data_IF_775558243488
#
_entry.id   IF_775558243488
#
_cell.length_a   1.000
_cell.length_b   1.000
_cell.length_c   1.000
_cell.angle_alpha   90.00
_cell.angle_beta   90.00
_cell.angle_gamma   90.00
#
_symmetry.space_group_name_H-M   'P 1'
#
loop_
_entity.id
_entity.type
_entity.pdbx_description
1 polymer ?
#
# COMPACT_ATOMS: atom_id res chain seq x y z
N UNK A 1 0.46 14.48 -12.29
CA UNK A 1 0.06 13.19 -12.58
C UNK A 1 0.09 12.43 -11.67
N UNK A 2 -1.21 12.31 -11.21
CA UNK A 2 -1.65 11.64 -10.10
C UNK A 2 -1.38 10.52 -10.03
N UNK A 3 -1.54 9.43 -8.74
CA UNK A 3 -1.67 8.16 -8.48
C UNK A 3 -3.36 7.64 -9.50
N UNK A 4 -2.95 6.92 -11.00
CA UNK A 4 -4.61 6.71 -11.38
C UNK A 4 -4.57 5.54 -10.87
N UNK A 5 -6.16 6.01 -9.89
CA UNK A 5 -6.67 5.15 -8.67
C UNK A 5 -7.55 4.44 -9.95
N UNK A 6 -7.64 2.83 -9.58
CA UNK A 6 -7.98 1.73 -10.56
C UNK A 6 -9.53 2.05 -10.13
N UNK A 7 -10.49 2.29 -11.20
CA UNK A 7 -11.79 2.43 -11.32
C UNK A 7 -12.41 0.94 -11.73
N UNK A 8 -13.69 0.39 -11.38
CA UNK A 8 -14.44 -0.81 -11.92
C UNK A 8 -14.32 -0.26 -13.55
N UNK A 9 -13.95 -1.10 -14.27
CA UNK A 9 -14.19 -0.97 -15.46
C UNK A 9 -13.82 -2.27 -16.45
N UNK A 10 -14.73 -2.05 -17.90
CA UNK A 10 -14.52 -2.98 -18.68
C UNK A 10 -13.06 -3.32 -18.84
N UNK A 11 -12.65 -4.75 -18.83
CA UNK A 11 -10.90 -5.09 -19.01
C UNK A 11 -10.82 -4.63 -20.61
N UNK A 12 -11.43 -5.00 -21.52
CA UNK A 12 -12.11 -5.10 -22.97
C UNK A 12 -11.41 -3.90 -23.39
N UNK A 13 -12.74 -2.59 -23.05
CA UNK A 13 -13.06 -1.53 -23.94
C UNK A 13 -12.99 -0.80 -22.74
N UNK A 14 -12.87 -0.83 -21.33
CA UNK A 14 -12.53 0.54 -20.37
C UNK A 14 -13.55 0.99 -19.96
N UNK A 15 -15.35 0.68 -20.57
CA UNK A 15 -16.56 1.07 -20.12
C UNK A 15 -16.51 0.82 -18.92
N UNK A 16 -17.20 2.18 -17.46
CA UNK A 16 -17.63 2.03 -16.52
C UNK A 16 -19.05 1.62 -15.91
N UNK A 17 -19.49 1.48 -17.18
CA UNK A 17 -20.88 1.11 -17.06
C UNK A 17 -21.55 -0.31 -17.23
N UNK A 18 -22.59 -0.68 -16.19
CA UNK A 18 -23.17 -2.03 -16.94
C UNK A 18 -21.97 -3.15 -16.59
N UNK A 19 -21.11 -3.42 -16.03
CA UNK A 19 -20.52 -4.49 -15.21
C UNK A 19 -20.32 -5.56 -14.75
N UNK A 20 -20.45 -6.40 -15.12
CA UNK A 20 -20.97 -8.45 -14.60
C UNK A 20 -19.34 -8.70 -14.52
N UNK A 21 -19.01 -9.41 -13.39
CA UNK A 21 -17.92 -10.11 -13.31
C UNK A 21 -17.82 -11.08 -13.97
N UNK A 22 -16.14 -11.91 -14.31
CA UNK A 22 -16.05 -13.84 -14.93
C UNK A 22 -16.64 -13.81 -13.63
N UNK A 23 -17.47 -15.21 -14.26
CA UNK A 23 -18.23 -16.28 -13.38
C UNK A 23 -17.75 -17.25 -12.72
N UNK A 24 -16.32 -17.40 -13.56
CA UNK A 24 -15.54 -18.21 -12.28
C UNK A 24 -14.02 -17.93 -11.67
N UNK A 25 -13.61 -16.87 -12.10
CA UNK A 25 -12.59 -16.24 -11.05
C UNK A 25 -13.09 -15.04 -10.37
N UNK A 26 -14.17 -13.86 -10.58
CA UNK A 26 -14.83 -12.74 -10.33
C UNK A 26 -13.39 -11.87 -9.89
N UNK A 27 -12.48 -11.79 -11.04
CA UNK A 27 -10.96 -10.84 -10.97
C UNK A 27 -11.28 -9.90 -12.24
N UNK A 28 -12.10 -10.18 -13.01
CA UNK A 28 -12.44 -9.10 -14.08
C UNK A 28 -13.42 -8.71 -14.27
N UNK A 29 -13.65 -7.75 -14.78
CA UNK A 29 -15.33 -7.14 -15.22
C UNK A 29 -15.66 -6.85 -16.93
N UNK A 30 -16.42 -7.31 -17.26
CA UNK A 30 -16.76 -6.66 -18.47
C UNK A 30 -18.14 -5.96 -18.44
N UNK A 31 -18.23 -5.24 -19.78
CA UNK A 31 -19.69 -4.92 -19.88
C UNK A 31 -20.99 -5.32 -20.76
N UNK A 32 -20.37 -6.25 -21.37
CA UNK A 32 -20.78 -7.81 -22.20
C UNK A 32 -20.32 -8.79 -22.45
N UNK A 33 -20.84 -9.84 -22.30
CA UNK A 33 -20.82 -11.47 -22.83
C UNK A 33 -19.83 -11.32 -24.03
N UNK A 34 -20.25 -10.81 -24.58
CA UNK A 34 -18.87 -10.46 -26.58
C UNK A 34 -17.38 -9.92 -25.82
N UNK A 35 -18.01 -8.66 -25.01
CA UNK A 35 -15.73 -8.40 -24.85
C UNK A 35 -15.64 -9.86 -23.88
N UNK A 36 -15.92 -10.46 -22.99
CA UNK A 36 -15.66 -12.03 -22.34
C UNK A 36 -15.17 -13.09 -22.85
N UNK A 37 -15.73 -12.88 -24.48
CA UNK A 37 -15.32 -13.89 -25.30
C UNK A 37 -13.82 -13.57 -25.97
N UNK A 38 -14.08 -12.32 -26.55
CA UNK A 38 -13.01 -11.35 -27.18
C UNK A 38 -11.85 -11.69 -26.36
N UNK A 39 -12.04 -11.26 -24.80
CA UNK A 39 -11.32 -11.76 -24.02
C UNK A 39 -10.71 -12.91 -23.43
N UNK A 40 -11.11 -13.88 -23.74
CA UNK A 40 -11.05 -14.76 -23.10
C UNK A 40 -9.60 -15.85 -23.20
N UNK A 41 -9.23 -15.49 -24.43
CA UNK A 41 -7.96 -15.88 -24.50
C UNK A 41 -6.79 -15.55 -24.11
N UNK A 42 -6.35 -14.68 -23.49
CA UNK A 42 -5.55 -13.39 -22.81
C UNK A 42 -5.98 -14.00 -21.30
N UNK A 43 -7.40 -13.87 -20.85
CA UNK A 43 -8.04 -14.07 -19.48
C UNK A 43 -7.46 -15.58 -18.67
N UNK A 44 -7.71 -16.41 -19.84
CA UNK A 44 -8.01 -17.83 -19.38
C UNK A 44 -6.68 -18.49 -18.37
N UNK A 45 -5.30 -18.21 -18.78
CA UNK A 45 -4.48 -18.68 -17.82
C UNK A 45 -4.58 -18.18 -16.70
N UNK A 46 -4.76 -16.68 -16.64
CA UNK A 46 -5.26 -15.93 -15.09
C UNK A 46 -5.92 -16.46 -14.37
N UNK A 47 -7.12 -17.11 -15.29
CA UNK A 47 -8.79 -16.85 -14.23
C UNK A 47 -8.61 -18.83 -13.91
N UNK A 48 -7.77 -19.37 -14.65
CA UNK A 48 -7.86 -20.68 -13.92
C UNK A 48 -6.66 -20.56 -12.95
N UNK A 49 -5.05 -20.35 -12.68
CA UNK A 49 -4.59 -19.78 -12.16
C UNK A 49 -5.16 -19.51 -10.54
N UNK A 50 -6.30 -18.59 -10.56
CA UNK A 50 -6.69 -18.24 -9.33
C UNK A 50 -8.29 -19.34 -8.80
N UNK A 51 -8.46 -19.80 -10.01
CA UNK A 51 -9.96 -20.57 -9.44
C UNK A 51 -9.13 -22.05 -8.74
N UNK A 52 -7.98 -22.00 -9.50
CA UNK A 52 -6.96 -23.36 -8.74
C UNK A 52 -6.89 -23.13 -7.20
N UNK A 53 -6.73 -21.44 -6.82
CA UNK A 53 -6.25 -21.30 -5.48
C UNK A 53 -7.77 -21.31 -4.73
N UNK A 54 -9.10 -20.52 -5.41
CA UNK A 54 -10.35 -20.12 -4.95
C UNK A 54 -11.53 -21.12 -4.57
N UNK A 55 -11.73 -22.22 -5.57
CA UNK A 55 -11.75 -23.26 -5.03
C UNK A 55 -11.50 -24.16 -3.97
N UNK A 56 -10.74 -24.45 -3.71
CA UNK A 56 -10.08 -25.14 -2.43
C UNK A 56 -10.58 -24.58 -1.38
N UNK A 57 -10.71 -23.20 -1.19
CA UNK A 57 -10.46 -21.93 -0.18
C UNK A 57 -12.47 -21.78 -0.18
N UNK A 58 -12.96 -21.47 -0.98
CA UNK A 58 -14.86 -22.29 -1.15
C UNK A 58 -15.49 -23.18 -0.38
N UNK A 59 -14.48 -24.39 -0.99
CA UNK A 59 -14.87 -25.71 0.11
C UNK A 59 -14.43 -25.84 1.21
N UNK A 60 -13.46 -25.16 1.50
CA UNK A 60 -13.14 -25.53 3.57
C UNK A 60 -14.06 -24.66 4.04
N UNK A 61 -14.69 -23.37 3.28
CA UNK A 61 -15.58 -22.28 3.73
C UNK A 61 -17.20 -22.78 3.81
N UNK A 62 -17.39 -23.83 3.08
CA UNK A 62 -18.61 -24.38 2.48
C UNK A 62 -18.82 -25.93 3.70
N UNK A 63 -17.49 -26.35 4.09
CA UNK A 63 -17.58 -27.56 4.97
C UNK A 63 -17.88 -27.01 6.30
N UNK A 64 -19.26 -27.34 7.35
CA UNK A 64 -19.47 -26.83 8.71
C UNK A 64 -17.95 -26.85 9.57
N UNK A 65 -17.96 -26.24 10.40
CA UNK A 65 -17.32 -26.31 11.20
C UNK A 65 -17.69 -27.87 12.15
N UNK A 66 -18.43 -28.11 11.88
CA UNK A 66 -19.15 -29.45 12.83
C UNK A 66 -18.93 -30.66 11.84
N UNK A 67 -18.41 -30.60 10.66
CA UNK A 67 -17.65 -31.77 10.03
C UNK A 67 -16.32 -32.12 9.81
N UNK A 68 -16.03 -30.91 10.01
CA UNK A 68 -14.32 -31.13 10.36
C UNK A 68 -13.68 -31.66 11.58
N UNK A 69 -14.44 -31.82 12.59
CA UNK A 69 -14.35 -32.29 14.05
C UNK A 69 -14.52 -34.22 13.48
N UNK A 70 -15.13 -34.28 12.54
CA UNK A 70 -15.51 -35.65 12.49
C UNK A 70 -13.86 -36.09 11.88
N UNK A 71 -13.54 -37.06 12.56
CA UNK A 71 -12.16 -37.66 12.25
C UNK A 71 -12.21 -38.85 10.98
N UNK A 72 -13.08 -38.99 10.42
CA UNK A 72 -13.18 -39.58 8.50
C UNK A 72 -13.62 -38.55 7.61
N UNK A 73 -13.00 -37.34 7.85
CA UNK A 73 -13.36 -36.45 6.96
C UNK A 73 -12.68 -36.64 5.40
N UNK A 74 -13.47 -36.48 4.35
CA UNK A 74 -12.70 -37.32 2.66
C UNK A 74 -11.76 -36.59 2.33
N UNK A 75 -11.64 -35.14 3.14
CA UNK A 75 -10.93 -34.20 2.33
C UNK A 75 -9.17 -34.20 1.80
N UNK A 76 -8.80 -35.19 2.58
CA UNK A 76 -7.30 -35.52 1.95
C UNK A 76 -7.50 -35.69 0.96
N UNK A 77 -7.87 -36.45 0.33
CA UNK A 77 -8.22 -37.20 -0.66
C UNK A 77 -8.65 -36.38 -2.48
N UNK A 78 -8.91 -35.24 -1.86
CA UNK A 78 -9.07 -34.13 -3.23
C UNK A 78 -8.81 -33.13 -3.64
N UNK A 79 -7.68 -32.66 -2.98
CA UNK A 79 -6.41 -31.80 -3.36
C UNK A 79 -5.40 -32.76 -4.22
N UNK A 80 -5.63 -31.45 -5.51
CA UNK A 80 -4.64 -32.39 -6.80
C UNK A 80 -3.17 -32.23 -6.16
N UNK A 81 -2.23 -33.65 -6.00
CA UNK A 81 -1.50 -33.66 -5.57
C UNK A 81 -0.23 -33.04 -6.16
N UNK A 82 0.41 -32.61 -7.53
CA UNK A 82 0.86 -32.12 -7.83
C UNK A 82 0.95 -30.43 -7.09
N UNK A 83 0.34 -29.70 -6.44
CA UNK A 83 -0.33 -28.46 -5.57
C UNK A 83 -0.07 -28.27 -4.59
N UNK A 84 0.13 -29.76 -3.52
CA UNK A 84 -0.06 -30.45 -2.23
C UNK A 84 1.38 -30.42 -2.11
N UNK A 85 2.51 -31.48 -2.46
CA UNK A 85 3.09 -31.96 -2.46
C UNK A 85 4.13 -31.52 -1.03
N UNK A 86 4.11 -30.32 -1.28
CA UNK A 86 5.07 -29.43 0.04
C UNK A 86 4.78 -29.26 1.49
N UNK A 87 3.07 -29.38 1.14
CA UNK A 87 2.02 -28.38 2.13
C UNK A 87 1.33 -29.78 3.10
N UNK A 88 1.08 -31.06 2.61
CA UNK A 88 0.83 -31.83 3.51
C UNK A 88 2.09 -33.24 4.14
N UNK A 89 2.99 -33.16 3.50
CA UNK A 89 3.89 -34.05 4.57
C UNK A 89 4.52 -33.86 5.57
N UNK A 90 3.88 -32.50 6.07
CA UNK A 90 4.36 -31.96 7.86
C UNK A 90 3.05 -32.22 8.19
N UNK A 91 2.75 -31.89 9.32
CA UNK A 91 1.79 -31.97 10.48
C UNK A 91 0.73 -30.30 10.50
N UNK A 92 1.04 -29.90 8.93
CA UNK A 92 0.43 -28.47 8.74
C UNK A 92 -0.91 -28.43 9.20
N UNK A 93 -1.20 -27.85 10.78
CA UNK A 93 -2.92 -27.64 10.79
C UNK A 93 -4.02 -26.90 9.70
N UNK A 94 -4.74 -27.24 9.20
CA UNK A 94 -5.50 -26.96 8.29
C UNK A 94 -5.64 -25.30 8.05
N UNK A 95 -5.17 -24.33 9.24
CA UNK A 95 -4.62 -23.09 9.02
C UNK A 95 -3.72 -22.64 8.58
N UNK A 96 -2.64 -23.36 8.53
CA UNK A 96 -1.19 -23.50 7.09
C UNK A 96 -1.40 -23.38 5.90
N UNK A 97 -2.43 -24.31 5.91
CA UNK A 97 -3.47 -24.87 4.06
C UNK A 97 -4.01 -23.45 3.44
N UNK A 98 -5.07 -23.06 4.23
CA UNK A 98 -5.80 -21.50 4.36
C UNK A 98 -4.90 -20.42 4.38
N UNK A 99 -3.98 -20.34 4.93
CA UNK A 99 -2.93 -19.17 4.65
C UNK A 99 -1.86 -19.25 3.60
N UNK A 100 -1.41 -20.18 3.52
CA UNK A 100 -0.73 -20.83 2.06
C UNK A 100 -1.94 -20.21 1.02
N UNK A 101 -3.13 -21.23 0.70
CA UNK A 101 -3.99 -20.32 -0.61
C UNK A 101 -3.93 -18.98 -0.61
N UNK A 102 -4.33 -18.18 0.86
CA UNK A 102 -4.77 -17.61 0.12
C UNK A 102 -4.14 -16.04 0.25
N UNK A 103 -2.32 -16.41 0.82
CA UNK A 103 -1.30 -15.63 0.26
C UNK A 103 -1.00 -15.98 -0.92
N UNK A 104 -0.88 -17.27 -1.76
CA UNK A 104 -0.87 -17.15 -3.07
C UNK A 104 -1.87 -16.58 -3.97
N UNK A 105 -3.15 -16.56 -3.70
CA UNK A 105 -4.10 -16.13 -4.28
C UNK A 105 -4.08 -14.52 -4.16
N UNK A 106 -3.96 -14.03 -3.18
CA UNK A 106 -3.63 -12.20 -2.98
C UNK A 106 -2.39 -12.07 -3.82
N UNK A 107 -1.21 -12.79 -4.30
CA UNK A 107 -0.03 -12.65 -4.67
C UNK A 107 -0.24 -12.63 -6.30
N UNK A 108 -1.54 -13.40 -6.46
CA UNK A 108 -1.92 -13.63 -8.19
C UNK A 108 -2.70 -12.00 -8.06
N UNK A 109 -3.39 -12.16 -7.52
CA UNK A 109 -4.48 -10.75 -7.55
C UNK A 109 -4.19 -9.64 -7.72
N UNK A 110 -2.85 -9.84 -6.65
CA UNK A 110 -2.12 -8.06 -7.11
C UNK A 110 -1.09 -8.16 -8.62
N UNK A 111 -1.10 -9.19 -8.82
CA UNK A 111 -0.40 -9.08 -9.77
C UNK A 111 -0.91 -9.09 -11.13
N UNK A 112 -2.23 -8.99 -11.20
CA UNK A 112 -3.44 -8.93 -12.16
C UNK A 112 -3.51 -7.88 -12.16
N UNK A 113 -4.00 -7.15 -10.89
CA UNK A 113 -3.51 -5.43 -11.19
C UNK A 113 -4.92 -4.42 -11.72
N UNK A 114 -6.17 -5.39 -11.61
CA UNK A 114 -7.50 -4.67 -11.64
C UNK A 114 -8.40 -4.56 -10.92
N UNK A 115 -9.19 -3.43 -10.84
CA UNK A 115 -10.10 -3.27 -9.62
C UNK A 115 -11.17 -4.34 -8.81
N UNK A 116 -10.99 -5.16 -9.59
CA UNK A 116 -11.88 -6.59 -9.25
C UNK A 116 -10.81 -7.14 -8.37
N UNK A 117 -9.77 -7.86 -8.73
CA UNK A 117 -8.81 -8.45 -8.60
C UNK A 117 -8.00 -7.91 -7.28
N UNK A 118 -7.73 -6.64 -6.81
CA UNK A 118 -7.16 -5.98 -6.12
C UNK A 118 -8.44 -5.80 -4.50
N UNK A 119 -10.04 -5.69 -5.02
CA UNK A 119 -11.10 -6.15 -4.10
C UNK A 119 -10.59 -7.30 -3.50
N UNK A 120 -11.05 -9.00 -4.57
CA UNK A 120 -10.80 -9.91 -4.01
C UNK A 120 -9.54 -9.72 -3.05
N UNK A 121 -7.92 -9.29 -3.32
CA UNK A 121 -6.96 -9.56 -2.67
C UNK A 121 -7.52 -8.94 -1.37
N UNK A 122 -7.90 -7.94 -1.37
CA UNK A 122 -8.46 -7.73 0.24
C UNK A 122 -9.34 -7.98 0.61
N UNK A 123 -10.05 -8.49 0.48
CA UNK A 123 -11.41 -9.31 1.03
C UNK A 123 -10.32 -11.04 1.24
N UNK A 124 -9.45 -11.13 0.97
CA UNK A 124 -8.49 -12.71 1.49
C UNK A 124 -7.58 -12.26 2.30
N UNK A 125 -7.66 -11.00 2.23
CA UNK A 125 -6.39 -10.26 3.65
C UNK A 125 -7.08 -9.89 4.36
N UNK A 126 -8.54 -9.35 4.43
CA UNK A 126 -9.39 -9.77 5.46
C UNK A 126 -9.48 -10.63 6.48
N UNK A 127 -9.29 -11.16 5.77
CA UNK A 127 -10.30 -13.29 6.24
C UNK A 127 -8.24 -13.39 7.09
N UNK A 128 -7.35 -13.26 6.20
CA UNK A 128 -6.11 -13.33 7.00
C UNK A 128 -5.61 -12.35 8.24
N UNK A 129 -6.11 -11.04 8.40
CA UNK A 129 -5.73 -9.89 9.12
C UNK A 129 -6.81 -10.86 10.60
N UNK A 130 -8.30 -11.44 10.41
CA UNK A 130 -9.12 -11.99 11.31
C UNK A 130 -8.11 -13.13 12.31
N UNK A 131 -6.89 -13.77 11.33
CA UNK A 131 -5.95 -14.79 12.26
C UNK A 131 -5.08 -13.85 12.46
N UNK A 132 -4.60 -12.36 12.88
CA UNK A 132 -3.42 -12.17 13.29
C UNK A 132 -2.54 -12.38 12.41
N UNK A 133 -2.10 -13.35 11.25
CA UNK A 133 -1.13 -13.51 10.26
C UNK A 133 -0.31 -12.93 9.94
N UNK A 134 -1.47 -11.63 9.43
CA UNK A 134 -0.46 -11.05 8.34
C UNK A 134 -0.67 -9.18 9.13
N UNK A 135 0.09 -8.82 8.62
CA UNK A 135 0.36 -7.08 9.26
C UNK A 135 -0.14 -6.34 8.13
N UNK A 136 -1.68 -5.43 8.72
CA UNK A 136 -2.22 -4.44 7.78
C UNK A 136 -1.89 -3.95 6.63
N UNK A 137 -0.50 -3.27 7.03
CA UNK A 137 0.39 -2.72 5.88
C UNK A 137 1.07 -3.91 4.84
N UNK A 138 0.73 -4.64 4.44
CA UNK A 138 1.52 -4.88 2.95
C UNK A 138 0.18 -4.94 2.26
N UNK A 139 -0.41 -4.11 2.31
CA UNK A 139 -1.68 -3.91 1.51
C UNK A 139 -1.78 -2.23 1.16
N UNK A 140 -0.84 -1.72 1.92
CA UNK A 140 -1.27 0.58 1.82
C UNK A 140 -0.80 0.33 0.41
N UNK A 141 -0.30 -0.49 -0.52
CA UNK A 141 0.11 0.13 -2.02
C UNK A 141 -1.43 -0.44 -3.01
N UNK A 142 -1.89 -1.57 -2.51
CA UNK A 142 -2.93 -1.89 -2.85
C UNK A 142 -4.30 -1.11 -2.85
N UNK A 143 -4.49 -0.68 -1.36
CA UNK A 143 -5.40 -0.20 -0.80
C UNK A 143 -5.23 1.90 -1.89
N UNK A 144 -4.22 2.26 -1.85
CA UNK A 144 -4.00 3.50 -2.53
C UNK A 144 -4.28 3.38 -3.79
N UNK A 145 -3.91 2.00 -4.43
CA UNK A 145 -4.81 2.40 -5.47
C UNK A 145 -5.93 1.81 -6.25
N UNK A 146 -6.62 1.51 -4.97
CA UNK A 146 -7.88 1.87 -5.09
C UNK A 146 -8.82 2.87 -4.36
N UNK A 147 -7.76 4.33 -4.40
CA UNK A 147 -8.18 5.48 -3.44
C UNK A 147 -8.60 5.32 -2.47
N UNK A 148 -8.29 4.18 -1.63
CA UNK A 148 -8.79 4.24 -0.07
C UNK A 148 -7.71 4.82 1.05
N UNK A 149 -7.32 5.90 0.69
CA UNK A 149 -6.13 6.35 1.11
C UNK A 149 -6.47 6.71 2.69
N UNK A 150 -7.37 7.02 2.89
CA UNK A 150 -8.36 6.68 4.44
C UNK A 150 -8.14 5.88 5.58
N UNK A 151 -8.54 4.40 4.69
CA UNK A 151 -8.34 3.22 5.30
C UNK A 151 -6.71 3.21 5.82
N UNK A 152 -5.63 3.63 4.36
CA UNK A 152 -4.30 3.44 4.60
C UNK A 152 -4.20 3.93 5.88
N UNK A 153 -4.02 5.27 6.14
CA UNK A 153 -3.69 5.96 6.90
C UNK A 153 -4.23 5.72 8.19
N UNK A 154 -4.98 5.25 8.32
CA UNK A 154 -5.52 4.48 9.90
C UNK A 154 -5.20 3.61 10.25
N UNK A 155 -4.79 2.45 9.27
CA UNK A 155 -4.03 1.06 9.28
C UNK A 155 -2.65 1.67 9.77
N UNK A 156 -1.69 2.81 9.14
CA UNK A 156 -0.98 3.04 9.42
C UNK A 156 -0.80 3.91 10.83
N UNK A 157 -1.78 4.93 11.59
CA UNK A 157 -1.77 5.78 12.43
C UNK A 157 -2.10 4.35 13.87
N UNK A 158 -3.06 3.29 13.70
CA UNK A 158 -3.12 1.50 14.14
C UNK A 158 -1.34 0.91 14.91
N UNK A 159 -1.12 0.73 13.35
CA UNK A 159 0.38 0.33 13.57
C UNK A 159 1.07 1.23 14.50
N UNK A 160 1.16 2.30 14.60
CA UNK A 160 2.21 3.33 15.71
C UNK A 160 1.75 3.70 16.63
N UNK A 161 0.63 2.99 17.01
CA UNK A 161 0.12 2.73 18.34
C UNK A 161 0.48 1.61 18.52
N UNK A 162 0.31 0.64 18.20
CA UNK A 162 1.20 -0.63 18.43
C UNK A 162 2.12 -0.87 19.04
N UNK A 163 2.88 -0.08 18.51
CA UNK A 163 4.79 0.37 17.89
C UNK A 163 5.01 0.45 19.61
N UNK A 164 4.07 1.98 19.85
CA UNK A 164 4.26 2.70 21.09
C UNK A 164 3.89 1.44 22.47
N UNK A 165 2.45 1.08 22.17
CA UNK A 165 2.63 -0.22 23.59
C UNK A 165 3.47 -1.00 23.71
N UNK A 166 3.87 -1.35 23.00
CA UNK A 166 5.31 -2.77 22.53
C UNK A 166 6.63 -2.21 23.15
N UNK A 167 6.79 -1.00 22.84
CA UNK A 167 7.93 -0.30 23.39
C UNK A 167 7.61 -0.15 25.36
N UNK A 168 6.50 0.64 25.43
CA UNK A 168 5.97 0.86 27.00
C UNK A 168 5.85 -0.11 27.55
N UNK A 169 5.73 -1.51 27.21
CA UNK A 169 5.62 -2.98 27.92
C UNK A 169 3.98 -3.38 28.40
N UNK A 170 3.09 -2.30 27.68
CA UNK A 170 1.58 -2.54 28.13
C UNK A 170 1.21 -4.13 28.01
N UNK A 171 0.62 -4.14 28.43
CA UNK A 171 -0.20 -5.40 28.40
C UNK A 171 -0.99 -5.78 27.31
N UNK A 172 -0.95 -7.31 27.25
CA UNK A 172 -1.65 -8.11 25.80
C UNK A 172 -3.09 -7.75 25.74
N UNK A 173 -3.80 -6.88 26.53
CA UNK A 173 -5.22 -5.97 26.64
C UNK A 173 -5.47 -5.56 25.62
N UNK A 174 -4.30 -4.04 25.34
CA UNK A 174 -4.64 -2.78 24.69
C UNK A 174 -3.96 -3.33 23.38
N UNK A 175 -3.01 -4.10 23.35
CA UNK A 175 -2.36 -4.48 21.83
C UNK A 175 -3.74 -5.64 21.40
N UNK A 176 -4.30 -5.86 21.44
CA UNK A 176 -5.62 -6.80 21.32
C UNK A 176 -6.88 -6.01 20.88
N UNK A 177 -7.00 -4.85 21.56
CA UNK A 177 -8.03 -3.69 21.48
C UNK A 177 -7.78 -2.73 19.68
N UNK A 178 -6.08 -2.69 19.82
CA UNK A 178 -5.29 -2.10 18.33
C UNK A 178 -6.08 -3.00 17.83
N UNK A 179 -5.73 -4.03 17.61
CA UNK A 179 -5.97 -4.81 16.60
C UNK A 179 -7.07 -5.16 15.81
N UNK A 180 -8.15 -5.48 17.08
CA UNK A 180 -9.44 -5.31 16.63
C UNK A 180 -10.00 -4.22 15.77
N UNK A 181 -9.30 -2.66 16.21
CA UNK A 181 -9.37 -1.36 15.63
C UNK A 181 -9.07 -1.50 14.05
N UNK A 182 -7.71 -2.20 14.13
CA UNK A 182 -7.46 -2.11 12.50
C UNK A 182 -8.47 -2.96 11.65
N UNK A 183 -9.08 -4.14 12.72
CA UNK A 183 -9.57 -5.21 11.38
C UNK A 183 -11.17 -4.13 11.55
N UNK A 184 -11.45 -3.36 12.12
CA UNK A 184 -12.67 -2.82 12.18
C UNK A 184 -12.10 -1.45 10.93
N UNK A 185 -11.37 -1.03 10.98
CA UNK A 185 -11.07 0.15 9.93
C UNK A 185 -10.98 -1.03 8.39
N UNK A 186 -10.53 -2.21 8.13
CA UNK A 186 -10.51 -2.99 7.64
C UNK A 186 -12.19 -3.24 6.85
N UNK A 187 -12.48 -3.38 7.55
CA UNK A 187 -14.22 -3.67 7.66
C UNK A 187 -15.31 -2.66 6.94
N UNK A 188 -14.39 -1.40 6.58
CA UNK A 188 -15.25 0.22 6.42
C UNK A 188 -15.28 0.66 8.21
N UNK A 189 -15.50 0.48 9.00
CA UNK A 189 -15.73 1.27 10.22
C UNK A 189 -15.07 2.50 10.02
N UNK A 190 -15.69 3.45 9.96
CA UNK A 190 -15.38 4.67 9.91
C UNK A 190 -14.23 4.78 11.25
N UNK A 191 -13.11 5.49 11.11
CA UNK A 191 -12.01 5.71 12.51
C UNK A 191 -12.16 7.04 12.73
N UNK A 192 -12.43 8.31 13.77
CA UNK A 192 -12.25 9.60 13.93
C UNK A 192 -10.79 9.76 13.71
N UNK A 193 -9.95 9.48 12.92
CA UNK A 193 -8.41 9.60 13.14
C UNK A 193 -8.65 11.18 12.23
N UNK A 194 -8.51 12.81 12.43
CA UNK A 194 -8.28 13.39 11.69
C UNK A 194 -7.22 13.66 11.25
N UNK A 195 -6.51 13.67 10.19
CA UNK A 195 -5.36 13.54 9.21
C UNK A 195 -4.40 14.70 9.52
N UNK A 196 -5.61 15.91 9.67
CA UNK A 196 -4.81 17.54 9.60
C UNK A 196 -4.35 17.63 11.03
N UNK A 197 -5.41 17.09 11.70
CA UNK A 197 -4.86 16.99 13.24
C UNK A 197 -4.10 16.49 13.87
N UNK A 198 -3.52 15.42 13.14
CA UNK A 198 -2.67 14.11 13.27
C UNK A 198 -1.96 14.59 12.80
N UNK A 199 -1.80 15.48 11.56
CA UNK A 199 -0.27 16.41 10.85
C UNK A 199 0.83 17.35 11.43
N UNK A 200 -0.40 17.89 12.76
CA UNK A 200 0.27 18.85 13.27
C UNK A 200 1.20 18.43 14.42
N UNK A 201 1.14 17.12 14.83
CA UNK A 201 2.01 16.17 15.85
C UNK A 201 2.61 15.55 14.68
N UNK A 202 2.84 15.13 13.78
CA UNK A 202 3.86 13.89 12.83
C UNK A 202 4.92 14.18 13.25
N UNK A 203 5.65 15.26 13.02
CA UNK A 203 6.89 15.71 13.46
C UNK A 203 7.38 14.89 14.68
N UNK A 204 6.59 13.93 15.61
CA UNK A 204 7.40 13.14 16.60
C UNK A 204 6.72 12.37 16.53
N UNK A 205 7.25 11.42 15.67
CA UNK A 205 7.01 9.29 15.29
C UNK A 205 7.90 8.90 16.59
N UNK A 206 7.87 9.14 17.90
CA UNK A 206 8.74 7.81 18.77
C UNK A 206 7.59 7.05 19.59
N UNK A 207 8.28 5.60 19.68
CA UNK A 207 8.61 5.18 18.76
C UNK A 207 8.28 5.35 16.92
N UNK A 208 9.50 5.88 16.23
CA UNK A 208 9.52 5.58 14.74
C UNK A 208 9.26 4.19 14.30
N UNK A 209 8.09 4.32 13.58
CA UNK A 209 7.42 3.14 12.77
C UNK A 209 8.40 2.22 12.00
N UNK A 210 8.45 1.15 12.25
CA UNK A 210 8.95 0.45 11.26
C UNK A 210 9.49 0.90 9.67
N UNK A 211 10.45 0.69 9.24
CA UNK A 211 11.02 1.08 7.45
C UNK A 211 9.82 1.29 6.55
N UNK A 212 9.13 -0.09 6.83
CA UNK A 212 7.86 -0.22 5.62
C UNK A 212 6.66 -0.24 5.65
N UNK A 213 6.56 0.83 6.91
CA UNK A 213 5.41 1.95 7.50
C UNK A 213 5.81 3.50 7.28
N UNK A 214 6.82 3.69 6.96
CA UNK A 214 7.39 4.94 6.53
C UNK A 214 7.54 5.01 5.32
N UNK A 215 7.70 4.25 4.35
CA UNK A 215 7.59 3.76 3.04
C UNK A 215 6.07 4.18 2.70
N UNK A 216 5.10 3.17 3.13
CA UNK A 216 3.48 3.08 3.07
C UNK A 216 3.33 4.73 3.10
N UNK A 217 4.10 5.60 4.35
CA UNK A 217 3.56 6.96 5.05
C UNK A 217 3.89 7.79 3.87
N UNK A 218 5.47 7.89 3.03
CA UNK A 218 5.71 8.34 2.24
C UNK A 218 4.67 8.28 0.81
N UNK A 219 4.05 7.39 0.59
CA UNK A 219 3.53 7.07 -0.32
C UNK A 219 1.94 7.68 -0.18
N UNK A 220 1.16 7.41 0.96
CA UNK A 220 0.06 8.70 1.17
C UNK A 220 0.10 10.09 1.48
N UNK A 221 1.02 10.44 1.54
CA UNK A 221 1.59 11.97 1.77
C UNK A 221 1.76 12.35 0.08
N UNK A 222 2.46 11.54 -0.75
CA UNK A 222 2.77 11.90 -2.13
C UNK A 222 1.24 11.55 -2.59
N UNK A 223 0.70 11.06 -2.95
CA UNK A 223 -0.92 11.06 -3.26
C UNK A 223 -1.52 12.28 -2.66
N UNK A 224 -1.15 12.93 -1.36
CA UNK A 224 -2.08 13.92 -1.10
C UNK A 224 -1.59 15.21 -1.68
N UNK A 225 -0.34 15.35 -1.89
CA UNK A 225 0.39 16.29 -1.94
C UNK A 225 0.54 16.81 -3.58
N UNK A 226 -0.13 15.18 -4.39
CA UNK A 226 -0.24 15.40 -6.20
C UNK A 226 -1.93 15.94 -5.66
N UNK A 227 -2.86 15.64 -5.22
CA UNK A 227 -4.41 16.06 -5.00
C UNK A 227 -4.51 18.02 -4.59
N UNK A 228 -3.33 17.93 -3.29
CA UNK A 228 -3.18 19.14 -3.26
C UNK A 228 -2.53 20.61 -4.37
N UNK A 229 -1.82 19.91 -5.05
CA UNK A 229 -0.68 20.35 -5.54
C UNK A 229 -1.80 20.85 -6.89
N UNK A 230 -2.87 19.98 -7.52
CA UNK A 230 -3.55 20.18 -8.88
C UNK A 230 -4.76 21.37 -8.18
N UNK A 231 -5.31 21.39 -6.81
CA UNK A 231 -6.55 22.14 -6.43
C UNK A 231 -5.23 23.68 -5.86
N UNK A 232 -4.30 23.58 -6.04
CA UNK A 232 -3.55 24.81 -6.02
C UNK A 232 -3.49 25.54 -7.21
N UNK A 233 -2.98 24.51 -8.12
CA UNK A 233 -2.18 24.74 -9.58
C UNK A 233 -3.67 25.12 -10.56
N UNK A 234 -4.91 24.80 -9.58
CA UNK A 234 -6.64 25.40 -10.62
C UNK A 234 -6.61 26.85 -10.24
N UNK A 235 -6.70 26.87 -8.83
CA UNK A 235 -6.80 28.07 -7.96
C UNK A 235 -5.93 28.99 -8.72
N UNK A 236 -4.48 29.28 -9.64
CA UNK A 236 -3.73 29.58 -9.38
C UNK A 236 -3.87 29.99 -10.86
N UNK A 237 -4.27 28.95 -12.06
CA UNK A 237 -3.92 29.63 -13.72
C UNK A 237 -5.30 29.36 -13.80
N UNK A 238 -6.51 28.44 -13.17
CA UNK A 238 -8.03 28.45 -14.05
C UNK A 238 -9.03 29.20 -13.35
N UNK A 239 -9.09 29.15 -12.29
CA UNK A 239 -10.33 29.55 -11.39
C UNK A 239 -10.04 31.27 -12.06
N UNK A 240 -9.83 31.76 -11.99
CA UNK A 240 -9.62 34.05 -12.50
C UNK A 240 -10.49 33.66 -13.62
N UNK A 241 -9.51 32.52 -14.95
CA UNK A 241 -10.25 32.91 -16.28
C UNK A 241 -11.87 31.97 -16.27
N UNK A 242 -12.31 30.91 -15.23
CA UNK A 242 -13.21 30.30 -15.52
C UNK A 242 -14.19 31.09 -14.61
N UNK A 243 -14.03 32.04 -12.95
CA UNK A 243 -14.88 33.08 -12.51
C UNK A 243 -15.42 34.11 -13.63
N UNK A 244 -14.73 34.45 -14.57
CA UNK A 244 -15.49 35.59 -15.75
C UNK A 244 -15.95 34.99 -16.35
N UNK A 245 -16.36 33.67 -16.89
CA UNK A 245 -17.02 32.91 -17.67
C UNK A 245 -18.79 32.31 -17.34
N UNK A 246 -18.40 31.75 -16.08
CA UNK A 246 -19.28 30.58 -15.15
C UNK A 246 -19.64 31.35 -13.86
N UNK A 247 -20.96 31.09 -13.56
CA UNK A 247 -21.00 31.73 -12.10
C UNK A 247 -20.55 30.61 -11.07
N UNK A 248 -20.44 31.98 -10.07
CA UNK A 248 -19.15 31.26 -9.11
C UNK A 248 -19.75 29.91 -8.21
N UNK A 249 -20.97 29.29 -7.80
CA UNK A 249 -21.19 27.84 -7.65
C UNK A 249 -20.50 26.85 -8.53
N UNK A 250 -20.87 27.16 -9.89
CA UNK A 250 -20.34 26.17 -11.23
C UNK A 250 -18.71 25.98 -10.75
N UNK A 251 -17.80 27.11 -10.52
CA UNK A 251 -16.95 26.91 -10.38
C UNK A 251 -15.64 26.66 -9.10
N UNK A 252 -16.84 26.34 -7.86
CA UNK A 252 -16.80 25.51 -6.63
C UNK A 252 -17.35 24.07 -6.86
N UNK A 253 -18.30 24.08 -7.27
CA UNK A 253 -18.50 22.51 -8.14
C UNK A 253 -17.13 21.38 -8.83
N UNK A 254 -16.70 22.60 -9.71
CA UNK A 254 -15.70 21.66 -10.53
C UNK A 254 -14.13 22.11 -9.40
N UNK A 255 -13.80 22.99 -8.57
CA UNK A 255 -12.80 22.70 -7.67
C UNK A 255 -13.13 21.51 -6.77
N UNK A 256 -14.52 21.31 -6.52
CA UNK A 256 -14.87 19.86 -5.63
C UNK A 256 -14.76 18.82 -6.08
N UNK A 257 -14.73 18.77 -7.56
CA UNK A 257 -13.85 17.92 -8.07
C UNK A 257 -12.74 17.61 -8.70
N UNK A 258 -11.45 18.02 -8.07
CA UNK A 258 -10.29 18.52 -8.27
C UNK A 258 -9.52 17.42 -7.54
N UNK A 259 -10.35 16.97 -6.22
CA UNK A 259 -10.18 15.80 -5.32
C UNK A 259 -9.91 14.58 -5.30
N UNK A 260 -9.26 13.64 -5.70
CA UNK A 260 -9.66 12.78 -6.14
C UNK A 260 -9.27 11.77 -5.26
N UNK A 261 -8.94 11.80 -3.65
CA UNK A 261 -8.48 10.83 -2.78
C UNK A 261 -9.79 11.10 -1.45
N UNK A 262 -10.07 10.03 -0.81
CA UNK A 262 -11.56 9.86 0.28
C UNK A 262 -11.06 11.15 0.74
N UNK A 263 -9.52 11.26 1.43
CA UNK A 263 -9.52 11.60 2.84
C UNK A 263 -9.70 13.66 2.62
N UNK A 264 -9.22 14.28 1.17
CA UNK A 264 -9.23 15.36 0.61
C UNK A 264 -10.92 15.79 0.43
N UNK A 265 -11.14 15.17 -0.23
CA UNK A 265 -12.91 15.03 -0.34
C UNK A 265 -13.79 15.44 0.98
N UNK A 266 -12.84 14.76 2.01
CA UNK A 266 -13.50 14.69 3.07
C UNK A 266 -13.29 15.84 4.15
N UNK A 267 -12.39 16.77 3.66
CA UNK A 267 -11.57 17.97 4.15
C UNK A 267 -11.50 19.13 3.10
N UNK A 268 -12.46 18.94 2.56
CA UNK A 268 -12.98 20.14 1.13
C UNK A 268 -12.88 21.44 1.97
N UNK A 269 -13.24 21.84 2.93
CA UNK A 269 -13.93 22.55 3.54
C UNK A 269 -12.49 23.75 3.94
N UNK A 270 -11.48 22.84 4.93
CA UNK A 270 -10.47 23.19 5.63
C UNK A 270 -9.36 23.01 4.57
N UNK A 271 -9.62 22.98 3.51
CA UNK A 271 -8.63 22.87 2.17
C UNK A 271 -8.73 24.23 1.30
N UNK A 272 -10.11 24.48 1.07
CA UNK A 272 -10.41 25.54 0.40
C UNK A 272 -9.33 26.80 0.92
N UNK A 273 -9.41 27.27 2.43
CA UNK A 273 -8.62 28.52 2.94
C UNK A 273 -7.55 27.73 2.99
N UNK A 274 -6.78 26.94 3.60
CA UNK A 274 -5.41 26.71 3.35
C UNK A 274 -4.68 25.52 2.66
N UNK A 275 -5.04 25.21 1.60
CA UNK A 275 -4.23 24.61 0.65
C UNK A 275 -3.23 24.82 0.34
N UNK A 276 -2.72 25.92 0.24
CA UNK A 276 -1.02 26.13 -0.29
C UNK A 276 -0.28 25.67 1.52
N UNK A 277 -0.73 26.25 2.18
CA UNK A 277 -0.17 26.36 4.00
C UNK A 277 -0.38 24.78 4.48
N UNK A 278 -1.01 23.77 4.23
CA UNK A 278 -1.66 22.83 4.31
C UNK A 278 -0.81 21.75 3.06
N UNK A 279 -0.19 21.92 2.23
CA UNK A 279 0.91 21.50 1.16
C UNK A 279 2.09 21.41 1.57
N UNK A 280 2.70 23.08 1.82
CA UNK A 280 3.60 22.95 2.57
C UNK A 280 4.02 22.38 3.52
N UNK A 281 3.06 22.15 4.40
CA UNK A 281 3.73 21.31 5.74
C UNK A 281 3.27 19.32 5.23
N UNK A 282 2.84 19.11 4.37
CA UNK A 282 2.93 17.83 4.08
C UNK A 282 4.13 17.36 3.42
N UNK A 283 4.34 18.55 2.06
CA UNK A 283 5.89 18.58 1.86
C UNK A 283 6.82 18.11 2.83
N UNK A 284 6.68 18.97 3.75
CA UNK A 284 7.80 19.32 4.76
C UNK A 284 7.77 17.29 5.45
N UNK A 285 6.64 17.49 5.75
CA UNK A 285 6.27 15.85 6.70
C UNK A 285 6.88 15.03 5.48
N UNK A 286 6.90 14.90 4.27
CA UNK A 286 7.23 13.61 3.04
C UNK A 286 8.63 13.87 3.20
N UNK A 287 9.29 14.76 3.08
CA UNK A 287 10.60 14.95 3.44
C UNK A 287 11.48 14.32 4.53
N UNK A 288 10.74 14.84 5.69
CA UNK A 288 11.07 13.90 7.04
C UNK A 288 11.10 12.92 7.08
N UNK A 289 9.99 12.05 7.34
CA UNK A 289 9.14 10.98 7.05
C UNK A 289 10.28 10.10 5.63
N UNK A 290 10.85 10.43 4.74
CA UNK A 290 11.83 9.93 3.99
C UNK A 290 12.88 10.20 4.27
N UNK A 291 13.51 11.23 4.55
CA UNK A 291 15.38 11.51 5.33
C UNK A 291 15.08 10.10 6.68
N UNK A 292 14.06 10.06 7.48
CA UNK A 292 13.86 9.87 8.91
C UNK A 292 14.05 7.94 8.33
N UNK A 293 13.42 7.82 7.17
CA UNK A 293 13.35 6.28 6.88
C UNK A 293 14.39 5.47 5.92
N UNK A 294 15.10 6.28 5.24
CA UNK A 294 16.13 6.22 4.82
C UNK A 294 17.36 5.76 5.57
N UNK A 295 17.51 6.59 6.46
CA UNK A 295 18.31 6.44 8.13
C UNK A 295 17.67 4.96 8.56
N UNK A 296 16.68 4.49 8.92
CA UNK A 296 16.15 3.01 9.52
C UNK A 296 16.69 2.31 8.52
N UNK A 297 16.29 2.56 7.54
CA UNK A 297 17.03 1.45 6.22
C UNK A 297 17.13 1.36 4.86
N UNK A 298 18.31 2.12 4.38
CA UNK A 298 18.67 2.31 3.34
C UNK A 298 18.82 1.54 2.48
N UNK A 299 19.40 0.26 2.42
CA UNK A 299 19.11 -1.13 1.51
C UNK A 299 18.13 -1.16 0.91
N UNK A 300 16.42 -1.04 1.46
CA UNK A 300 14.93 -0.88 1.26
C UNK A 300 15.63 0.25 -0.24
N UNK A 301 15.57 1.42 0.21
CA UNK A 301 15.61 2.55 -0.26
C UNK A 301 16.30 2.32 -1.20
N UNK A 302 17.44 1.91 -1.48
CA UNK A 302 18.35 1.56 -2.56
C UNK A 302 17.85 0.20 -3.50
N UNK A 303 17.29 -0.38 -3.36
CA UNK A 303 16.62 -1.53 -3.99
C UNK A 303 15.61 -1.23 -4.61
N UNK A 304 14.40 -0.17 -4.10
CA UNK A 304 13.41 0.09 -4.38
C UNK A 304 13.41 1.28 -5.50
N UNK A 305 14.14 2.39 -5.61
CA UNK A 305 15.01 3.10 -6.28
C UNK A 305 15.64 2.43 -7.11
N UNK A 306 16.52 1.41 -7.57
CA UNK A 306 17.20 0.84 -8.71
C UNK A 306 16.71 0.07 -9.17
N UNK A 307 15.63 -0.69 -8.93
CA UNK A 307 14.78 -1.60 -9.12
C UNK A 307 13.71 -0.73 -9.76
N UNK A 308 13.38 0.22 -9.53
CA UNK A 308 12.23 1.11 -10.49
C UNK A 308 13.31 1.96 -11.95
N UNK A 309 14.31 2.49 -11.24
CA UNK A 309 15.09 3.16 -12.61
C UNK A 309 15.37 2.02 -13.38
N UNK A 310 15.72 1.01 -12.77
CA UNK A 310 16.80 -0.55 -14.04
C UNK A 310 15.49 -0.85 -14.89
N UNK A 311 13.89 -0.57 -14.92
CA UNK A 311 12.90 -1.30 -15.35
C UNK A 311 13.17 -2.77 -15.53
N UNK A 312 13.84 -2.99 -14.77
CA UNK A 312 14.17 -4.81 -14.42
C UNK A 312 12.50 -5.65 -14.47
N UNK A 313 11.85 -5.88 -15.09
CA UNK A 313 10.66 -6.67 -15.68
C UNK A 313 10.88 -7.95 -15.73
N UNK A 314 10.13 -8.09 -14.72
CA UNK A 314 9.80 -10.10 -14.76
C UNK A 314 11.34 -10.80 -14.73
N UNK A 315 12.32 -10.35 -14.05
CA UNK A 315 12.73 -11.88 -13.26
C UNK A 315 11.58 -12.18 -12.19
N UNK A 316 11.23 -13.30 -12.68
CA UNK A 316 11.39 -14.75 -11.97
C UNK A 316 12.04 -14.61 -11.21
N UNK A 317 12.36 -14.39 -9.95
CA UNK A 317 13.27 -14.83 -9.46
C UNK A 317 13.01 -16.34 -9.20
N UNK A 318 14.60 -17.44 -10.52
CA UNK A 318 14.09 -18.64 -10.29
C UNK A 318 14.33 -19.24 -9.25
N UNK A 319 13.00 -20.13 -8.94
CA UNK A 319 13.50 -20.97 -8.10
C UNK A 319 14.77 -21.79 -8.06
N UNK A 320 15.97 -21.32 -7.28
CA UNK A 320 16.93 -21.61 -7.56
C UNK A 320 17.68 -23.37 -8.12
N UNK A 321 17.24 -23.62 -9.54
CA UNK A 321 17.32 -24.96 -10.04
C UNK A 321 17.97 -24.91 -11.01
N UNK A 322 18.57 -23.84 -11.96
CA UNK A 322 19.43 -24.00 -12.32
C UNK A 322 21.03 -23.83 -12.30
N UNK A 323 21.29 -24.74 -12.09
CA UNK A 323 23.02 -24.77 -11.77
C UNK A 323 23.89 -24.56 -12.70
N UNK A 324 24.46 -23.14 -13.21
CA UNK A 324 25.09 -22.93 -14.51
C UNK A 324 25.87 -21.67 -13.90
N UNK A 325 27.07 -21.83 -13.94
CA UNK A 325 28.13 -20.64 -13.45
C UNK A 325 28.28 -19.72 -14.21
N UNK A 326 27.85 -18.46 -13.65
CA UNK A 326 28.14 -17.38 -14.25
C UNK A 326 27.40 -16.28 -13.01
N UNK A 327 27.97 -15.51 -12.26
CA UNK A 327 28.11 -14.19 -11.32
C UNK A 327 26.40 -14.15 -11.35
N UNK A 328 25.52 -14.65 -10.54
CA UNK A 328 24.53 -14.47 -9.17
C UNK A 328 24.90 -13.26 -8.43
N UNK A 329 24.03 -12.24 -8.86
CA UNK A 329 24.68 -11.18 -7.98
C UNK A 329 23.45 -11.60 -6.76
N UNK A 330 23.78 -12.32 -5.81
CA UNK A 330 23.56 -12.59 -4.47
C UNK A 330 22.80 -11.39 -3.73
N UNK A 331 21.10 -11.16 -3.61
CA UNK A 331 21.13 -10.08 -2.54
C UNK A 331 21.51 -10.43 -1.36
N UNK A 332 21.76 -9.49 -0.42
CA UNK A 332 21.97 -9.50 0.51
C UNK A 332 21.18 -10.00 1.51
N UNK A 333 21.25 -11.47 2.21
CA UNK A 333 19.54 -11.84 3.30
C UNK A 333 19.32 -10.42 4.22
N UNK A 334 18.37 -10.04 4.00
CA UNK A 334 17.39 -8.74 4.18
C UNK A 334 17.17 -9.24 5.39
N UNK A 335 17.55 -8.07 6.82
CA UNK A 335 16.86 -8.42 8.15
C UNK A 335 15.71 -8.14 7.98
N UNK A 336 14.52 -8.33 8.19
CA UNK A 336 13.30 -8.21 8.15
C UNK A 336 12.29 -7.34 7.05
N UNK A 337 12.90 -7.77 5.81
CA UNK A 337 11.90 -7.76 4.52
C UNK A 337 12.27 -8.63 3.26
N UNK A 338 11.05 -8.97 3.03
CA UNK A 338 11.10 -10.10 1.91
C UNK A 338 10.90 -9.32 0.46
N UNK A 339 11.35 -10.17 -0.32
CA UNK A 339 11.41 -9.52 -1.83
C UNK A 339 9.97 -9.12 -2.52
N UNK A 340 9.30 -9.89 -1.90
CA UNK A 340 7.94 -9.59 -1.91
C UNK A 340 6.87 -8.26 -1.65
N UNK A 341 8.04 -7.81 -0.32
CA UNK A 341 7.76 -6.73 0.28
C UNK A 341 7.77 -5.71 -0.87
N UNK A 342 9.09 -5.41 -1.46
CA UNK A 342 9.90 -4.49 -2.42
C UNK A 342 8.81 -4.35 -3.82
N UNK A 343 8.54 -5.57 -4.28
CA UNK A 343 7.51 -6.05 -5.60
C UNK A 343 5.93 -5.06 -5.12
N UNK A 344 5.97 -5.14 -4.01
CA UNK A 344 4.21 -4.29 -3.46
C UNK A 344 4.52 -2.92 -4.31
N UNK A 345 5.05 -2.44 -3.60
CA UNK A 345 6.05 -0.71 -3.73
C UNK A 345 6.58 -0.18 -4.97
N UNK A 346 7.13 -1.30 -5.61
CA UNK A 346 7.53 -1.16 -6.70
C UNK A 346 6.25 -1.21 -7.62
N UNK A 347 5.50 -1.44 -7.73
CA UNK A 347 4.13 -1.79 -8.64
C UNK A 347 3.43 -0.45 -8.37
N UNK A 348 3.53 0.15 -7.13
CA UNK A 348 3.11 1.41 -7.20
C UNK A 348 3.81 3.05 -7.92
N UNK A 349 5.17 2.78 -7.35
CA UNK A 349 6.51 3.65 -8.44
C UNK A 349 6.00 3.13 -9.53
N UNK A 350 5.67 2.31 -10.83
CA UNK A 350 5.40 1.81 -12.41
C UNK A 350 4.53 2.66 -11.98
N UNK A 351 3.11 2.17 -11.67
CA UNK A 351 1.79 2.54 -11.82
C UNK A 351 1.86 4.16 -11.79
N UNK A 352 2.44 5.05 -10.94
CA UNK A 352 2.56 6.20 -10.06
C UNK A 352 3.83 7.17 -10.70
N UNK A 353 3.87 8.36 -11.54
CA UNK A 353 4.56 8.70 -12.00
C UNK A 353 5.20 9.79 -11.32
N UNK A 354 4.07 9.62 -10.12
CA UNK A 354 4.47 11.40 -9.65
C UNK A 354 5.42 10.82 -8.35
N UNK A 355 4.78 9.58 -7.17
CA UNK A 355 6.19 9.18 -6.27
C UNK A 355 7.51 8.76 -6.90
N UNK A 356 7.47 7.94 -7.90
CA UNK A 356 8.59 7.27 -8.98
C UNK A 356 9.73 8.76 -8.81
N UNK A 357 8.72 10.03 -9.93
CA UNK A 357 9.64 11.04 -10.06
C UNK A 357 9.99 11.86 -8.40
N UNK A 358 9.02 11.74 -7.76
CA UNK A 358 9.79 12.64 -6.25
C UNK A 358 10.90 12.07 -5.74
N UNK A 359 10.71 10.62 -5.51
CA UNK A 359 11.81 10.13 -4.83
C UNK A 359 12.99 9.94 -5.88
N UNK A 360 12.72 10.37 -7.40
CA UNK A 360 13.86 9.90 -8.32
C UNK A 360 14.76 11.47 -8.14
N UNK A 361 13.88 12.17 -7.95
CA UNK A 361 14.36 13.66 -7.55
C UNK A 361 14.94 14.21 -6.29
N UNK A 362 14.73 13.08 -5.28
CA UNK A 362 14.99 13.37 -4.00
C UNK A 362 16.36 12.99 -3.94
N UNK A 363 16.50 11.79 -4.46
CA UNK A 363 17.93 10.86 -4.41
C UNK A 363 19.01 11.14 -5.22
N UNK A 364 18.73 12.08 -6.14
CA UNK A 364 19.55 12.94 -7.43
C UNK A 364 20.03 13.98 -6.45
N UNK A 365 18.81 14.45 -5.74
CA UNK A 365 19.71 15.94 -5.48
C UNK A 365 20.33 15.58 -3.90
N UNK A 366 20.33 14.56 -3.15
CA UNK A 366 20.43 14.11 -1.60
C UNK A 366 21.25 12.52 -2.08
N UNK A 367 22.33 12.14 -3.13
CA UNK A 367 23.01 10.98 -3.21
C UNK A 367 23.57 10.70 -2.41
N UNK A 368 23.38 11.38 -1.00
CA UNK A 368 24.09 10.48 0.27
C UNK A 368 23.41 9.35 1.18
N UNK A 369 22.05 10.12 0.83
CA UNK A 369 20.97 8.77 1.15
C UNK A 369 21.02 7.45 0.48
N UNK A 370 21.37 7.46 -0.47
CA UNK A 370 21.47 5.75 -1.18
C UNK A 370 23.01 5.73 -1.39
N UNK A 371 23.99 6.89 -1.43
CA UNK A 371 25.49 5.78 -1.37
C UNK A 371 26.00 5.65 -0.75
N UNK A 372 25.23 6.34 0.90
CA UNK A 372 26.22 6.29 1.97
C UNK A 372 27.59 6.31 2.24
N UNK A 373 28.08 6.13 3.02
CA UNK A 373 30.09 5.69 3.11
C UNK A 373 30.25 4.63 2.39
N UNK A 374 30.51 4.31 1.16
CA UNK A 374 31.33 3.87 0.92
C UNK A 374 32.78 3.69 0.95
N UNK A 375 33.09 3.62 2.42
CA UNK A 375 34.92 3.71 3.23
C UNK A 375 34.54 5.43 3.71
N UNK A 376 33.33 5.60 3.77
CA UNK A 376 33.37 7.33 4.75
C UNK A 376 33.22 7.21 6.25
N UNK A 377 33.94 8.19 7.32
CA UNK A 377 33.73 7.94 8.33
C UNK A 377 33.00 8.74 8.85
N UNK A 378 32.68 8.29 9.91
CA UNK A 378 31.11 8.39 10.87
C UNK A 378 30.68 9.79 10.97
N UNK A 379 30.93 11.22 10.55
CA UNK A 379 31.01 12.53 10.07
C UNK A 379 29.71 12.69 9.44
N UNK A 380 29.80 11.84 8.07
CA UNK A 380 28.72 12.21 7.23
C UNK A 380 27.30 11.77 7.70
N UNK A 381 27.48 10.49 8.58
CA UNK A 381 26.18 9.97 9.39
C UNK A 381 25.78 11.26 10.48
N UNK A 382 26.91 11.58 10.88
CA UNK A 382 26.60 12.86 12.34
C UNK A 382 25.51 13.93 11.22
N UNK A 383 25.90 14.55 10.44
CA UNK A 383 25.43 15.02 9.37
C UNK A 383 23.80 14.82 9.15
N UNK A 384 23.72 14.03 8.91
CA UNK A 384 22.23 13.73 8.77
C UNK A 384 21.54 13.61 10.09
N UNK A 385 22.54 12.88 10.72
CA UNK A 385 21.25 12.82 12.04
C UNK A 385 21.01 14.33 12.80
N UNK A 386 22.29 15.27 12.47
CA UNK A 386 21.82 16.70 13.13
C UNK A 386 21.01 17.52 12.27
N UNK A 387 21.11 17.22 10.86
CA UNK A 387 19.81 17.80 9.88
C UNK A 387 18.61 17.35 10.42
N UNK A 388 18.49 16.13 10.86
CA UNK A 388 17.27 15.55 11.05
C UNK A 388 17.20 15.95 12.44
N UNK A 389 17.68 15.93 13.68
CA UNK A 389 17.87 16.66 15.27
C UNK A 389 17.43 18.17 14.83
N UNK A 390 18.45 18.46 14.05
CA UNK A 390 17.97 20.28 13.55
C UNK A 390 16.50 20.98 13.55
N UNK A 391 15.90 20.00 12.29
CA UNK A 391 14.51 19.73 12.48
C UNK A 391 13.25 19.62 13.54
N UNK A 392 14.02 18.95 14.06
CA UNK A 392 13.20 18.43 15.23
C UNK A 392 13.50 19.51 16.67
N UNK A 393 14.65 19.96 16.94
CA UNK A 393 15.11 21.62 17.54
C UNK A 393 13.72 22.47 17.28
N UNK A 394 14.33 23.12 16.17
CA UNK A 394 13.51 24.39 15.79
C UNK A 394 12.53 24.29 15.04
N UNK A 395 11.14 23.01 15.35
CA UNK A 395 9.93 23.12 15.74
C UNK A 395 9.53 23.17 17.20
N UNK A 396 10.19 22.74 18.16
CA UNK A 396 10.20 22.82 19.53
C UNK A 396 9.97 24.41 20.21
N UNK A 397 10.92 25.10 19.43
CA UNK A 397 10.86 26.27 19.44
C UNK A 397 9.51 27.24 18.89
N UNK A 398 8.99 26.52 17.44
CA UNK A 398 8.04 27.14 17.36
C UNK A 398 6.68 26.90 17.92
N UNK A 399 6.28 25.74 18.71
CA UNK A 399 5.60 25.23 19.09
C UNK A 399 5.28 25.94 20.67
N UNK A 400 6.15 25.91 20.88
CA UNK A 400 6.44 27.48 22.16
C UNK A 400 6.11 28.03 22.33
N UNK A 401 6.22 29.11 20.93
CA UNK A 401 5.98 30.15 20.03
C UNK A 401 4.16 30.12 20.11
N UNK A 402 3.70 29.19 19.59
CA UNK A 402 2.59 29.22 19.72
C UNK A 402 1.44 29.12 20.43
N UNK A 403 1.74 28.68 21.36
CA UNK A 403 1.32 28.42 22.84
C UNK A 403 1.31 29.77 23.99
N UNK A 404 1.71 30.68 23.63
CA UNK A 404 1.38 31.91 23.75
C UNK A 404 0.98 32.92 23.05
#
# INVERSE_FOLDING_TARGET
MTVKQLRPECQKCGNTSNLFYCGRCSTVQYCSAAHQTQDSNKHLPTCSRIWERLSPLQQCEELSLDDVLSADSPIASSIPVDSAYPVFNTHGSVRQVDQSLRTSLIGICIKQNTYASLKLAIEQFRMLTRYRIAPPLLFVPTLLKMGADGICYNLLSIERRIAACEKEGEERVALQHLYREAQGVMEGKQFGCDVFEDLRHWIFWSPMPAPRSMAALVFVLQVWIDDLENAVQFDRTIATSLRRKLNYDTVEIIRGYLFETEVMIGNRKVLQDRAEKVLHELKRHQDYVLKASCYSNREFWGQLVLGAKAGIINGSIGTSRSREVGATVGFPSFSGHTIEDLSVFRRLLLDDNSAFRFLTDFFERQPLYLNGPSGGRGLDWMRVWQEVSRLTTARNDALQDSSS
#
